data_IF_125928369871
#
_entry.id   IF_125928369871
#
_cell.length_a   1.000
_cell.length_b   1.000
_cell.length_c   1.000
_cell.angle_alpha   90.00
_cell.angle_beta   90.00
_cell.angle_gamma   90.00
#
_symmetry.space_group_name_H-M   'P 1'
#
loop_
_entity.id
_entity.type
_entity.pdbx_description
1 polymer ?
#
# COMPACT_ATOMS: atom_id res chain seq x y z
N UNK A 1 -14.27 5.67 6.19
CA UNK A 1 -14.98 5.97 5.37
C UNK A 1 -14.63 7.43 4.53
N UNK A 2 -14.30 8.36 4.22
CA UNK A 2 -14.12 9.67 3.57
C UNK A 2 -14.57 9.84 1.98
N UNK A 3 -15.03 8.82 1.78
CA UNK A 3 -15.93 8.97 0.54
C UNK A 3 -16.97 10.30 -0.05
N UNK A 4 -17.81 9.97 0.85
CA UNK A 4 -18.80 11.30 0.97
C UNK A 4 -18.02 12.55 1.25
N UNK A 5 -17.86 12.68 2.45
CA UNK A 5 -16.66 14.08 2.72
C UNK A 5 -16.09 14.36 1.37
N UNK A 6 -15.36 13.33 0.94
CA UNK A 6 -14.44 14.00 -0.30
C UNK A 6 -15.11 14.26 -1.61
N UNK A 7 -16.05 13.59 -1.93
CA UNK A 7 -16.99 13.79 -3.38
C UNK A 7 -17.58 15.30 -2.82
N UNK A 8 -18.37 15.72 -1.36
CA UNK A 8 -18.96 16.72 -1.19
C UNK A 8 -18.08 17.94 -2.06
N UNK A 9 -16.70 17.90 -1.48
CA UNK A 9 -15.61 18.84 -1.42
C UNK A 9 -14.82 19.05 -2.59
N UNK A 10 -14.98 17.64 -3.40
CA UNK A 10 -14.47 17.38 -4.69
C UNK A 10 -15.93 18.60 -5.86
N UNK A 11 -17.15 18.63 -5.20
CA UNK A 11 -17.90 19.09 -6.52
C UNK A 11 -18.14 20.76 -6.20
N UNK A 12 -17.07 21.26 -5.20
CA UNK A 12 -17.06 22.73 -4.57
C UNK A 12 -15.62 23.11 -5.46
N UNK A 13 -15.03 21.98 -6.06
CA UNK A 13 -13.35 22.69 -6.55
C UNK A 13 -13.72 22.39 -8.28
N UNK A 14 -12.82 23.08 -8.82
CA UNK A 14 -12.74 23.17 -10.59
C UNK A 14 -11.69 22.14 -10.68
N UNK A 15 -11.80 20.83 -10.56
CA UNK A 15 -11.41 19.49 -10.68
C UNK A 15 -11.82 18.82 -12.19
N UNK A 16 -12.72 18.91 -12.90
CA UNK A 16 -13.08 18.90 -14.39
C UNK A 16 -12.33 20.00 -15.13
N UNK A 17 -12.37 21.26 -14.65
CA UNK A 17 -11.23 21.92 -15.93
C UNK A 17 -9.79 21.67 -15.58
N UNK A 18 -9.53 21.02 -14.39
CA UNK A 18 -7.74 20.72 -14.21
C UNK A 18 -7.68 19.42 -14.84
N UNK A 19 -8.71 18.75 -14.74
CA UNK A 19 -8.28 16.88 -15.76
C UNK A 19 -8.44 17.62 -17.02
N UNK A 20 -9.14 18.23 -17.75
CA UNK A 20 -9.33 18.80 -19.26
C UNK A 20 -8.22 19.24 -19.80
N UNK A 21 -7.57 20.63 -18.69
CA UNK A 21 -6.68 21.40 -19.61
C UNK A 21 -5.33 21.44 -18.99
N UNK A 22 -5.51 20.68 -18.23
CA UNK A 22 -3.68 20.17 -17.83
C UNK A 22 -3.38 18.91 -18.71
N UNK A 23 -2.27 18.67 -19.75
CA UNK A 23 -1.20 17.94 -20.29
C UNK A 23 -1.68 16.26 -19.54
N UNK A 24 -1.20 16.41 -18.26
CA UNK A 24 -1.51 15.36 -17.53
C UNK A 24 -2.63 15.06 -16.98
N UNK A 25 -3.67 15.83 -16.95
CA UNK A 25 -5.09 15.43 -15.77
C UNK A 25 -5.58 14.15 -16.01
N UNK A 26 -5.66 14.09 -17.59
CA UNK A 26 -6.39 12.58 -17.72
C UNK A 26 -5.04 10.88 -17.36
N UNK A 27 -3.92 11.34 -17.46
CA UNK A 27 -2.93 10.27 -17.20
C UNK A 27 -3.03 10.29 -15.30
N UNK A 28 -2.98 11.60 -14.63
CA UNK A 28 -3.03 11.59 -13.61
C UNK A 28 -4.41 10.67 -12.86
N UNK A 29 -5.25 11.16 -13.34
CA UNK A 29 -6.43 10.36 -13.10
C UNK A 29 -6.69 8.86 -13.43
N UNK A 30 -6.29 8.56 -14.40
CA UNK A 30 -6.28 7.09 -14.60
C UNK A 30 -4.72 6.50 -13.83
N UNK A 31 -4.06 7.14 -13.39
CA UNK A 31 -2.86 6.51 -12.72
C UNK A 31 -3.71 6.60 -11.06
N UNK A 32 -4.02 7.19 -10.44
CA UNK A 32 -5.10 7.27 -9.55
C UNK A 32 -6.15 6.21 -9.18
N UNK A 33 -6.84 5.79 -10.65
CA UNK A 33 -7.99 4.83 -10.77
C UNK A 33 -7.13 3.47 -10.35
N UNK A 34 -6.13 3.01 -11.70
CA UNK A 34 -5.70 2.10 -11.36
C UNK A 34 -4.86 1.74 -10.00
N UNK A 35 -3.69 2.76 -9.36
CA UNK A 35 -3.91 2.30 -8.06
C UNK A 35 -4.83 2.08 -7.06
N UNK A 36 -5.62 2.47 -6.90
CA UNK A 36 -7.02 2.38 -6.21
C UNK A 36 -7.87 1.05 -6.68
N UNK A 37 -7.88 0.65 -7.40
CA UNK A 37 -8.68 -0.60 -7.87
C UNK A 37 -7.45 -1.96 -7.88
N UNK A 38 -5.98 -2.23 -8.52
CA UNK A 38 -5.39 -3.09 -8.15
C UNK A 38 -4.48 -2.55 -6.90
N UNK A 39 -4.21 -1.65 -6.41
CA UNK A 39 -3.40 -1.85 -5.15
C UNK A 39 -4.11 -1.45 -4.04
N UNK A 40 -5.48 -1.01 -4.10
CA UNK A 40 -6.20 -0.85 -2.73
C UNK A 40 -7.76 -2.21 -3.16
N UNK A 41 -8.35 -2.10 -3.97
CA UNK A 41 -9.78 -2.56 -3.99
C UNK A 41 -9.10 -4.50 -4.38
N UNK A 42 -8.94 -4.66 -5.38
CA UNK A 42 -8.15 -6.14 -5.47
C UNK A 42 -7.48 -6.65 -4.30
N UNK A 43 -6.05 -6.26 -3.75
CA UNK A 43 -5.81 -6.63 -2.58
C UNK A 43 -6.64 -6.90 -1.73
N UNK A 44 -7.67 -6.04 -1.41
CA UNK A 44 -8.53 -6.24 0.17
C UNK A 44 -9.13 -6.94 0.17
N UNK A 45 -9.88 -7.78 -1.44
CA UNK A 45 -10.87 -8.69 -1.74
C UNK A 45 -9.79 -9.78 -1.54
N UNK A 46 -8.79 -10.12 -2.21
CA UNK A 46 -7.91 -11.02 -2.01
C UNK A 46 -7.43 -11.56 -0.47
N UNK A 47 -6.72 -10.42 0.55
CA UNK A 47 -6.54 -10.31 2.03
C UNK A 47 -7.76 -11.06 2.42
N UNK A 48 -9.11 -10.37 2.42
CA UNK A 48 -10.14 -11.29 2.88
C UNK A 48 -10.52 -12.56 2.70
N UNK A 49 -10.49 -12.61 1.27
CA UNK A 49 -10.73 -13.99 0.56
C UNK A 49 -10.26 -15.33 1.58
N UNK A 50 -8.68 -14.58 1.38
CA UNK A 50 -7.20 -15.36 2.14
C UNK A 50 -7.52 -15.62 3.56
N UNK A 51 -8.16 -14.63 4.26
CA UNK A 51 -8.72 -14.88 5.75
C UNK A 51 -9.95 -15.68 6.14
N UNK A 52 -10.86 -15.59 4.87
CA UNK A 52 -11.70 -16.92 5.21
C UNK A 52 -11.16 -18.46 4.64
N UNK A 53 -10.18 -18.79 4.01
CA UNK A 53 -9.82 -19.99 3.69
C UNK A 53 -8.36 -20.12 4.74
N UNK A 54 -7.97 -19.56 5.23
CA UNK A 54 -6.84 -19.74 6.10
C UNK A 54 -7.05 -19.00 7.37
N UNK A 55 -6.13 -19.42 8.36
CA UNK A 55 -6.29 -18.63 9.60
C UNK A 55 -6.08 -17.82 10.16
N UNK A 56 -6.25 -16.50 11.03
CA UNK A 56 -5.81 -15.47 11.28
C UNK A 56 -4.50 -14.72 11.09
N UNK A 57 -3.72 -15.77 11.19
CA UNK A 57 -2.47 -16.27 11.66
C UNK A 57 -1.48 -15.66 10.48
N UNK A 58 -2.11 -16.39 9.15
CA UNK A 58 -1.55 -16.39 7.78
C UNK A 58 -1.76 -14.79 7.63
N UNK A 59 -2.90 -14.28 7.10
CA UNK A 59 -3.38 -12.81 7.23
C UNK A 59 -1.86 -11.97 8.19
N UNK A 60 -1.94 -11.89 8.81
CA UNK A 60 -1.33 -11.23 9.84
C UNK A 60 0.83 -11.78 9.35
N UNK A 61 1.07 -12.53 8.78
CA UNK A 61 2.12 -12.80 8.40
C UNK A 61 2.48 -11.60 6.92
N UNK A 62 1.50 -11.74 6.29
CA UNK A 62 1.89 -11.03 5.38
C UNK A 62 2.41 -9.40 5.08
N UNK A 63 1.75 -8.86 6.67
CA UNK A 63 1.83 -7.59 7.35
C UNK A 63 4.00 -7.48 7.10
N UNK A 64 4.57 -8.27 7.73
CA UNK A 64 6.08 -8.84 7.62
C UNK A 64 6.42 -9.16 7.00
N UNK A 65 6.23 -9.53 5.80
CA UNK A 65 6.99 -9.52 4.28
C UNK A 65 6.79 -8.55 3.66
N UNK A 66 5.95 -7.32 3.88
CA UNK A 66 5.61 -5.95 3.35
C UNK A 66 6.98 -5.34 3.04
N UNK A 67 8.33 -4.86 4.27
CA UNK A 67 9.43 -4.45 4.32
C UNK A 67 10.20 -5.24 3.07
N UNK A 68 10.14 -6.53 3.20
CA UNK A 68 10.84 -6.99 2.34
C UNK A 68 10.57 -7.11 0.35
N UNK A 69 9.39 -7.32 0.91
CA UNK A 69 8.59 -6.86 -0.97
C UNK A 69 8.66 -5.35 -1.46
N UNK A 70 9.12 -4.32 -0.53
CA UNK A 70 9.09 -2.60 -0.72
C UNK A 70 10.59 -2.92 -1.18
N UNK A 71 11.47 -3.34 -0.98
CA UNK A 71 13.21 -3.11 -0.87
C UNK A 71 13.35 -4.06 -2.52
N UNK A 72 12.39 -5.30 -2.44
CA UNK A 72 12.55 -6.09 -3.61
C UNK A 72 12.41 -5.11 -5.25
N UNK A 73 10.82 -4.44 -5.01
CA UNK A 73 10.36 -3.50 -5.47
C UNK A 73 11.71 -2.04 -6.25
N UNK A 74 11.78 -1.39 -5.04
CA UNK A 74 12.62 -0.46 -5.07
C UNK A 74 13.93 -1.05 -5.86
N UNK A 75 15.22 -1.85 -5.96
CA UNK A 75 15.94 -2.53 -6.32
C UNK A 75 15.47 -3.06 -7.72
N UNK A 76 14.05 -3.27 -8.07
CA UNK A 76 13.80 -3.89 -9.10
C UNK A 76 13.55 -2.25 -10.21
N UNK A 77 12.94 -1.02 -9.46
CA UNK A 77 13.18 -0.17 -10.64
C UNK A 77 14.34 0.48 -10.21
N UNK A 78 15.38 0.32 -9.93
CA UNK A 78 16.74 0.34 -10.41
C UNK A 78 17.37 1.73 -9.18
N UNK A 79 16.63 1.56 -7.99
CA UNK A 79 17.16 2.60 -6.83
C UNK A 79 18.02 2.40 -6.04
N UNK A 80 18.73 3.79 -5.78
CA UNK A 80 19.94 3.37 -5.30
C UNK A 80 19.63 3.06 -3.44
N UNK A 81 20.02 1.31 -3.50
CA UNK A 81 19.74 0.94 -2.12
C UNK A 81 20.82 1.60 -1.21
N UNK A 82 20.77 2.30 0.10
CA UNK A 82 21.36 2.83 1.05
C UNK A 82 21.67 2.15 1.80
N UNK A 83 23.14 2.27 2.88
CA UNK A 83 22.77 1.47 4.05
C UNK A 83 21.87 1.95 4.92
N UNK A 84 21.26 2.95 5.29
CA UNK A 84 20.08 3.91 5.86
C UNK A 84 18.67 2.66 5.63
N UNK A 85 18.52 2.18 4.50
CA UNK A 85 17.69 1.54 4.26
C UNK A 85 17.02 0.12 4.29
N UNK A 86 19.00 -0.76 4.64
CA UNK A 86 18.86 -1.70 5.21
C UNK A 86 18.85 -1.40 6.77
N UNK A 87 19.17 -0.46 7.84
CA UNK A 87 19.19 -0.34 9.13
C UNK A 87 17.84 -0.21 9.30
N UNK A 88 16.93 0.74 8.52
CA UNK A 88 15.24 0.36 8.79
C UNK A 88 14.80 -1.06 8.42
N UNK A 89 15.18 -1.64 7.53
CA UNK A 89 14.67 -3.04 7.20
C UNK A 89 15.08 -3.61 8.33
N UNK A 90 16.05 -3.68 9.47
CA UNK A 90 16.60 -4.46 10.21
C UNK A 90 15.80 -4.30 11.43
N UNK A 91 15.80 -2.84 11.71
CA UNK A 91 15.00 -2.44 12.92
C UNK A 91 13.51 -3.12 13.02
N UNK A 92 12.78 -2.78 11.32
CA UNK A 92 11.23 -3.34 11.79
C UNK A 92 11.36 -4.76 11.51
N UNK A 93 12.30 -5.27 11.14
CA UNK A 93 11.95 -6.90 11.28
C UNK A 93 12.36 -7.31 12.69
N UNK A 94 13.60 -6.73 13.35
CA UNK A 94 13.53 -7.17 14.80
C UNK A 94 12.28 -6.93 15.40
N UNK A 95 11.90 -5.55 15.64
CA UNK A 95 10.95 -5.09 15.89
C UNK A 95 9.44 -6.00 16.13
N UNK A 96 8.97 -6.51 14.66
CA UNK A 96 8.50 -7.85 14.37
C UNK A 96 8.81 -9.11 15.34
N UNK A 97 9.83 -9.53 15.52
CA UNK A 97 10.45 -10.98 15.93
C UNK A 97 10.44 -10.93 17.29
N UNK A 98 10.58 -9.34 17.55
CA UNK A 98 10.48 -9.44 19.67
C UNK A 98 8.64 -9.58 19.63
N UNK A 99 8.09 -8.60 18.89
CA UNK A 99 6.24 -9.21 19.14
C UNK A 99 5.78 -10.49 18.87
N UNK A 100 6.19 -11.16 17.94
CA UNK A 100 6.02 -12.84 17.58
C UNK A 100 6.32 -13.80 18.95
N UNK A 101 7.59 -13.22 19.28
CA UNK A 101 8.24 -14.55 19.86
C UNK A 101 7.49 -14.56 21.67
N UNK A 102 6.68 -12.57 21.78
CA UNK A 102 5.93 -12.79 23.10
C UNK A 102 4.77 -13.05 23.28
N UNK A 103 4.36 -14.08 21.77
CA UNK A 103 2.41 -14.56 22.14
C UNK A 103 2.67 -15.45 21.99
N UNK A 104 3.58 -16.63 21.98
CA UNK A 104 4.70 -18.02 22.14
C UNK A 104 4.26 -18.58 23.34
N UNK A 105 4.00 -17.58 24.63
CA UNK A 105 4.08 -18.15 26.23
C UNK A 105 2.81 -18.20 26.63
#
# INVERSE_FOLDING_TARGET
MIGPPAIAYLSTTDILTDITTNEYGYQSLAAIAFLALAGTVMASVLFYYLVQVTDAVFGSTVAFIMPLVAILWGLFDGEIFLMTDLIGMILILGGVYRIKKKKKD
#
